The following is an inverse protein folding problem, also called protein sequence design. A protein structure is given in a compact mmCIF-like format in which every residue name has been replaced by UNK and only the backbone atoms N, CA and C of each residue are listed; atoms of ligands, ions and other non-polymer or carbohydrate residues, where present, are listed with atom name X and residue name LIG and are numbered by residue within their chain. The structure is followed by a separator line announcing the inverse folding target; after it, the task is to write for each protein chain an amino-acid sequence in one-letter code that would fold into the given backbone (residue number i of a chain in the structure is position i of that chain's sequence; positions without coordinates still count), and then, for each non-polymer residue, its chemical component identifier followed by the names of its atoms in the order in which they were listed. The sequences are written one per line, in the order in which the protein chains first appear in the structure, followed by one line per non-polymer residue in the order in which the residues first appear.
data_IF_139899676927
#
_entry.id   IF_139899676927
#
_cell.length_a   1.000
_cell.length_b   1.000
_cell.length_c   1.000
_cell.angle_alpha   90.00
_cell.angle_beta   90.00
_cell.angle_gamma   90.00
#
_symmetry.space_group_name_H-M   'P 1'
#
loop_
_entity.id
_entity.type
_entity.pdbx_description
1 polymer ?
#
# COMPACT_ATOMS: atom_id res chain seq x y z
N UNK A 1 3.02 6.60 21.82
CA UNK A 1 1.85 5.36 20.57
C UNK A 1 2.54 6.32 19.02
N UNK A 2 3.47 5.80 18.27
CA UNK A 2 4.51 6.23 17.67
C UNK A 2 3.61 5.85 16.04
N UNK A 3 2.66 7.29 15.93
CA UNK A 3 2.23 7.27 14.55
C UNK A 3 3.30 8.53 14.05
N UNK A 4 4.38 8.20 13.85
CA UNK A 4 5.40 9.25 13.13
C UNK A 4 5.54 8.96 11.54
N UNK A 5 4.28 9.89 10.70
CA UNK A 5 4.35 9.74 9.19
C UNK A 5 5.86 9.69 8.22
N UNK A 6 6.62 10.28 9.27
CA UNK A 6 7.97 10.38 8.46
C UNK A 6 8.80 9.10 8.46
N UNK A 7 9.06 8.51 9.51
CA UNK A 7 9.45 6.89 9.51
C UNK A 7 8.86 5.78 8.38
N UNK A 8 7.41 5.95 8.04
CA UNK A 8 7.04 5.30 6.90
C UNK A 8 7.09 6.23 5.69
N UNK A 9 7.09 7.56 5.61
CA UNK A 9 8.05 8.27 4.09
C UNK A 9 9.46 7.26 4.19
N UNK A 10 9.96 7.56 4.95
CA UNK A 10 11.45 7.31 4.41
C UNK A 10 11.85 5.87 4.19
N UNK A 11 11.02 4.89 4.95
CA UNK A 11 11.32 3.46 4.85
C UNK A 11 10.53 3.03 3.14
N UNK A 12 9.82 3.71 3.01
CA UNK A 12 8.80 3.58 1.38
C UNK A 12 10.21 4.58 0.41
N UNK A 13 10.32 5.91 0.68
CA UNK A 13 11.94 5.78 -0.26
C UNK A 13 12.97 5.14 -0.26
N UNK A 14 13.57 4.62 0.70
CA UNK A 14 14.32 3.93 0.59
C UNK A 14 14.34 2.31 -0.05
N UNK A 15 12.46 2.31 -0.16
CA UNK A 15 12.62 0.90 -0.89
C UNK A 15 12.20 1.12 -2.24
N UNK A 16 12.64 2.68 -2.36
CA UNK A 16 12.65 3.28 -4.08
C UNK A 16 10.86 3.19 -4.86
N UNK A 17 10.48 3.71 -3.91
CA UNK A 17 9.49 3.78 -3.78
C UNK A 17 9.05 5.24 -4.97
N UNK A 18 8.71 5.26 -6.50
CA UNK A 18 9.15 6.38 -7.42
C UNK A 18 7.81 7.25 -6.93
N UNK A 19 6.70 6.57 -6.15
CA UNK A 19 5.40 7.51 -5.88
C UNK A 19 4.71 7.27 -4.76
N UNK A 20 4.54 8.03 -4.06
CA UNK A 20 3.84 8.05 -2.32
C UNK A 20 2.29 8.68 -2.50
N UNK A 21 1.60 7.66 -1.86
CA UNK A 21 0.43 7.89 -1.62
C UNK A 21 -0.18 7.86 -0.50
N UNK A 22 -0.73 9.16 0.27
CA UNK A 22 -0.50 9.38 1.90
C UNK A 22 -2.11 9.42 2.22
N UNK A 23 -2.97 8.75 2.52
CA UNK A 23 -4.24 9.32 3.42
C UNK A 23 -3.82 9.77 4.77
N UNK A 24 -4.20 11.03 4.73
CA UNK A 24 -4.11 12.25 5.89
C UNK A 24 -5.31 11.98 6.62
N UNK A 25 -5.20 11.06 8.30
CA UNK A 25 -7.12 11.15 9.03
C UNK A 25 -8.30 10.43 8.35
N UNK A 26 -7.58 9.43 7.68
CA UNK A 26 -8.22 8.36 7.27
C UNK A 26 -8.11 6.78 8.08
N UNK A 27 -8.93 6.21 8.59
CA UNK A 27 -8.91 5.31 9.44
C UNK A 27 -8.46 4.05 8.22
N UNK A 28 -7.72 2.91 8.41
CA UNK A 28 -7.81 1.95 7.43
C UNK A 28 -8.57 0.95 7.91
N UNK A 29 -9.88 1.49 8.71
CA UNK A 29 -11.15 0.59 8.95
C UNK A 29 -11.95 0.82 7.58
N UNK A 30 -11.42 1.99 7.27
CA UNK A 30 -12.05 2.36 5.93
C UNK A 30 -12.05 1.85 4.73
N UNK A 31 -12.88 1.01 3.49
CA UNK A 31 -12.42 0.04 2.38
C UNK A 31 -12.24 1.13 1.58
N UNK A 32 -12.68 2.24 1.04
CA UNK A 32 -12.70 3.15 -0.07
C UNK A 32 -12.12 4.56 0.71
N UNK A 33 -10.74 4.71 -0.01
CA UNK A 33 -10.12 5.73 0.12
C UNK A 33 -9.22 6.92 -0.84
N UNK A 34 -9.57 7.79 -1.13
CA UNK A 34 -9.47 8.38 -2.48
C UNK A 34 -8.03 8.24 -2.78
N UNK A 35 -7.07 8.13 -1.87
CA UNK A 35 -5.59 7.31 -2.35
C UNK A 35 -5.39 6.59 -2.62
N UNK A 36 -5.79 5.92 -1.56
CA UNK A 36 -5.75 4.34 -2.12
C UNK A 36 -6.37 4.02 -2.81
N UNK A 37 -7.56 4.44 -3.84
CA UNK A 37 -8.06 4.21 -4.97
C UNK A 37 -7.06 4.45 -6.49
N UNK A 38 -6.57 5.73 -6.27
CA UNK A 38 -5.61 5.98 -6.62
C UNK A 38 -4.58 5.47 -7.16
N UNK A 39 -3.90 4.97 -5.87
CA UNK A 39 -2.66 4.29 -5.54
C UNK A 39 -2.84 2.87 -6.34
N UNK A 40 -3.67 1.97 -6.33
CA UNK A 40 -4.69 1.04 -6.58
C UNK A 40 -4.48 1.14 -8.52
N UNK A 41 -5.28 1.94 -8.96
CA UNK A 41 -5.23 2.83 -10.13
C UNK A 41 -3.98 3.24 -11.18
N UNK A 42 -3.37 3.20 -10.26
CA UNK A 42 -2.01 4.13 -10.88
C UNK A 42 -0.82 2.98 -11.53
N UNK A 43 -0.43 1.48 -10.99
CA UNK A 43 0.95 0.49 -11.73
C UNK A 43 0.02 -0.19 -12.22
N UNK A 44 0.92 0.20 -13.18
CA UNK A 44 0.79 -1.16 -15.20
C UNK A 44 1.64 -2.30 -14.87
N UNK A 45 1.15 -3.36 -15.72
CA UNK A 45 2.33 -4.43 -15.79
C UNK A 45 4.10 -4.11 -15.69
N UNK A 46 4.32 -5.14 -14.24
CA UNK A 46 5.40 -4.90 -14.35
C UNK A 46 5.90 -3.71 -12.84
N UNK A 47 4.94 -3.27 -12.51
CA UNK A 47 5.15 -1.92 -11.44
C UNK A 47 5.08 -3.22 -10.48
N UNK A 48 5.60 -2.55 -8.90
CA UNK A 48 5.29 -3.28 -7.47
C UNK A 48 4.59 -2.10 -7.17
N UNK A 49 3.42 -2.97 -6.18
CA UNK A 49 3.17 -1.59 -4.97
C UNK A 49 3.68 -1.77 -3.50
N UNK A 50 4.63 -1.20 -3.04
CA UNK A 50 5.14 -1.14 -2.21
C UNK A 50 3.90 -0.43 -1.10
N UNK A 51 3.89 -1.02 0.46
CA UNK A 51 3.59 -0.58 1.36
C UNK A 51 4.27 -0.61 2.63
N UNK A 52 4.61 0.28 3.68
CA UNK A 52 5.17 0.08 4.83
C UNK A 52 4.66 -1.48 6.06
N UNK A 53 3.51 -1.64 5.94
CA UNK A 53 2.87 -2.23 6.47
C UNK A 53 1.53 -3.11 6.09
N UNK A 54 1.20 -4.69 5.96
CA UNK A 54 -0.25 -4.64 5.75
C UNK A 54 -1.81 -4.19 6.14
N UNK A 55 -1.48 -3.86 7.29
CA UNK A 55 -2.24 -3.19 7.98
C UNK A 55 -3.05 -1.50 7.20
N UNK A 56 -1.81 -1.00 6.68
CA UNK A 56 -2.11 -0.23 5.94
C UNK A 56 -3.39 -0.13 4.57
N UNK A 57 -2.98 -1.40 3.77
CA UNK A 57 -3.71 -1.62 2.87
C UNK A 57 -5.37 -1.63 3.30
N UNK A 58 -5.72 -2.12 4.60
CA UNK A 58 -6.69 -2.71 5.47
C UNK A 58 -6.88 -3.30 6.33
N UNK A 59 -7.61 -3.04 6.83
CA UNK A 59 -7.45 -4.29 8.27
C UNK A 59 -8.34 -5.55 7.88
N UNK A 60 -9.10 -6.05 7.16
CA UNK A 60 -9.82 -6.93 6.55
C UNK A 60 -8.89 -8.02 5.63
N UNK A 61 -8.50 -9.15 6.10
CA UNK A 61 -7.67 -9.69 5.46
C UNK A 61 -7.66 -10.27 4.14
N UNK A 62 -9.76 -10.65 4.12
CA UNK A 62 -10.34 -10.93 2.64
C UNK A 62 -10.24 -9.41 1.85
N UNK A 63 -10.17 -8.57 1.93
CA UNK A 63 -10.38 -7.08 1.35
C UNK A 63 -8.12 -7.63 0.91
N UNK A 64 -7.66 -7.39 1.84
CA UNK A 64 -5.65 -7.67 1.33
C UNK A 64 -5.97 -8.14 0.21
N UNK A 65 -5.76 -9.60 0.86
CA UNK A 65 -6.27 -10.84 -0.29
C UNK A 65 -6.92 -10.54 -2.00
N UNK A 66 -7.95 -9.59 -1.43
CA UNK A 66 -8.59 -9.42 -2.94
C UNK A 66 -7.91 -8.23 -3.48
N UNK A 67 -7.51 -7.16 -2.88
CA UNK A 67 -6.43 -6.44 -3.92
C UNK A 67 -4.72 -6.96 -4.20
N UNK A 68 -4.31 -7.75 -3.59
CA UNK A 68 -3.34 -8.72 -3.74
C UNK A 68 -3.55 -9.57 -5.17
N UNK A 69 -4.48 -10.01 -5.19
CA UNK A 69 -5.02 -10.88 -6.49
C UNK A 69 -5.24 -10.01 -7.44
N UNK A 70 -6.00 -9.02 -7.59
CA UNK A 70 -6.29 -8.00 -8.32
C UNK A 70 -4.85 -7.47 -9.12
N UNK A 71 -4.09 -7.13 -7.97
CA UNK A 71 -2.85 -6.49 -8.62
C UNK A 71 -2.09 -7.42 -9.17
N UNK A 72 -1.82 -8.45 -8.67
CA UNK A 72 -1.26 -10.43 -9.28
C UNK A 72 -1.99 -10.28 -10.63
N UNK A 73 -3.57 -10.08 -11.08
CA UNK A 73 -3.88 -10.42 -12.32
C UNK A 73 -3.57 -9.65 -13.24
N UNK A 74 -3.10 -8.89 -12.96
CA UNK A 74 -2.65 -7.10 -13.66
C UNK A 74 -1.03 -7.61 -13.85
N UNK A 75 -0.53 -8.50 -13.47
CA UNK A 75 0.84 -8.37 -13.69
C UNK A 75 1.56 -7.49 -12.75
N UNK A 76 1.08 -6.73 -11.85
CA UNK A 76 1.79 -5.78 -10.61
C UNK A 76 2.17 -6.96 -9.22
N UNK A 77 3.01 -6.60 -9.19
CA UNK A 77 4.05 -7.32 -7.95
C UNK A 77 3.21 -6.28 -6.57
N UNK A 78 3.71 -7.04 -5.83
CA UNK A 78 3.38 -6.81 -4.39
C UNK A 78 4.05 -6.89 -3.50
N UNK A 79 4.64 -5.95 -2.58
CA UNK A 79 5.95 -5.87 -1.47
C UNK A 79 5.64 -5.10 -0.22
N UNK A 80 5.63 -5.76 1.23
CA UNK A 80 5.40 -5.14 2.23
C UNK A 80 6.75 -4.95 3.20
N UNK A 81 6.95 -3.69 3.15
CA UNK A 81 8.38 -3.50 3.76
C UNK A 81 8.45 -4.31 4.89
N UNK A 82 7.58 -4.30 5.92
CA UNK A 82 7.90 -4.78 7.61
C UNK A 82 7.83 -6.26 7.79
N UNK A 83 7.35 -6.76 6.64
CA UNK A 83 6.38 -8.23 6.81
C UNK A 83 7.67 -8.99 5.77
N UNK A 84 8.08 -8.59 5.37
CA UNK A 84 8.93 -9.13 4.12
C UNK A 84 8.73 -9.59 2.79
N UNK A 85 7.41 -9.20 2.78
CA UNK A 85 6.35 -10.38 1.56
C UNK A 85 6.75 -9.49 -0.07
#
# INVERSE_FOLDING_TARGET
VDQNPQLQLDALQEAGATRIFTDHGVSGSTASRPNLDQCLDHPREGDVLTVWKLDRLGRNTRHVLKVVDGLTSRGIGFRSITEGL
#
